data_IF_332716505922
#
_entry.id   IF_332716505922
#
_cell.length_a   1.000
_cell.length_b   1.000
_cell.length_c   1.000
_cell.angle_alpha   90.00
_cell.angle_beta   90.00
_cell.angle_gamma   90.00
#
_symmetry.space_group_name_H-M   'P 1'
#
loop_
_entity.id
_entity.type
_entity.pdbx_description
1 polymer ?
#
# COMPACT_ATOMS: atom_id res chain seq x y z
N UNK A 1 -43.53 -60.07 -7.67
CA UNK A 1 -42.42 -60.61 -7.06
C UNK A 1 -40.88 -59.59 -8.10
N UNK A 2 -40.74 -58.38 -7.84
CA UNK A 2 -40.35 -57.34 -8.70
C UNK A 2 -39.39 -56.60 -7.41
N UNK A 3 -38.73 -57.39 -7.12
CA UNK A 3 -38.02 -56.37 -5.99
C UNK A 3 -36.47 -55.98 -6.08
N UNK A 4 -35.40 -56.93 -6.64
CA UNK A 4 -34.27 -56.46 -6.22
C UNK A 4 -33.72 -55.47 -7.60
N UNK A 5 -33.67 -56.01 -8.61
CA UNK A 5 -33.24 -54.69 -9.83
C UNK A 5 -33.89 -53.82 -10.05
N UNK A 6 -34.56 -53.31 -9.71
CA UNK A 6 -35.02 -51.86 -9.65
C UNK A 6 -34.63 -51.02 -8.92
N UNK A 7 -33.77 -51.61 -7.82
CA UNK A 7 -33.05 -51.00 -6.63
C UNK A 7 -31.69 -50.63 -6.91
N UNK A 8 -31.07 -51.61 -7.84
CA UNK A 8 -29.86 -51.28 -8.44
C UNK A 8 -29.74 -50.55 -9.70
N UNK A 9 -30.68 -50.25 -10.39
CA UNK A 9 -30.91 -49.45 -11.33
C UNK A 9 -30.91 -47.80 -10.86
N UNK A 10 -31.64 -47.89 -9.93
CA UNK A 10 -31.91 -46.44 -8.85
C UNK A 10 -30.57 -46.00 -8.37
N UNK A 11 -29.81 -46.61 -7.63
CA UNK A 11 -28.40 -46.80 -7.44
C UNK A 11 -27.45 -45.87 -8.36
N UNK A 12 -27.69 -46.85 -9.41
CA UNK A 12 -26.44 -46.29 -10.68
C UNK A 12 -26.80 -44.84 -11.09
N UNK A 13 -28.30 -44.26 -11.12
CA UNK A 13 -28.29 -43.13 -11.95
C UNK A 13 -28.21 -42.18 -10.70
N UNK A 14 -27.82 -42.15 -9.37
CA UNK A 14 -27.43 -41.42 -8.60
C UNK A 14 -25.84 -40.48 -8.31
N UNK A 15 -25.00 -41.50 -9.19
CA UNK A 15 -23.90 -41.11 -8.96
C UNK A 15 -23.10 -40.57 -10.10
N UNK A 16 -23.97 -40.44 -11.23
CA UNK A 16 -23.51 -39.68 -12.47
C UNK A 16 -24.20 -37.91 -12.32
N UNK A 17 -24.51 -38.03 -10.70
CA UNK A 17 -24.35 -36.21 -11.17
C UNK A 17 -23.46 -35.59 -11.05
N UNK A 18 -22.24 -36.16 -10.66
CA UNK A 18 -20.68 -35.66 -10.28
C UNK A 18 -20.02 -35.36 -11.17
N UNK A 19 -19.85 -36.07 -12.16
CA UNK A 19 -19.05 -35.93 -13.65
C UNK A 19 -19.80 -35.42 -14.68
N UNK A 20 -20.45 -34.07 -14.51
CA UNK A 20 -20.28 -33.17 -15.87
C UNK A 20 -19.29 -32.42 -15.81
N UNK A 21 -18.67 -32.02 -17.04
CA UNK A 21 -17.52 -31.82 -17.50
C UNK A 21 -17.58 -30.15 -17.24
N UNK A 22 -17.22 -29.47 -16.17
CA UNK A 22 -17.34 -27.85 -16.00
C UNK A 22 -16.77 -27.61 -17.65
N UNK A 23 -17.69 -26.87 -17.99
CA UNK A 23 -17.65 -26.50 -18.83
C UNK A 23 -16.64 -24.83 -18.85
N UNK A 24 -15.49 -24.70 -19.68
CA UNK A 24 -14.08 -24.40 -19.55
C UNK A 24 -14.59 -23.07 -19.51
N UNK A 25 -16.00 -22.74 -20.25
CA UNK A 25 -16.43 -21.11 -20.32
C UNK A 25 -17.02 -21.01 -18.94
N UNK A 26 -17.20 -21.75 -18.06
CA UNK A 26 -17.01 -21.03 -16.77
C UNK A 26 -16.32 -20.64 -15.55
N UNK A 27 -14.90 -20.70 -16.33
CA UNK A 27 -14.03 -20.33 -15.47
C UNK A 27 -13.17 -19.47 -16.61
N UNK A 28 -13.36 -18.80 -17.29
CA UNK A 28 -13.45 -17.96 -18.01
C UNK A 28 -14.49 -16.45 -17.54
N UNK A 29 -15.17 -16.91 -17.12
CA UNK A 29 -16.24 -15.95 -15.99
C UNK A 29 -15.46 -15.41 -14.66
N UNK A 30 -14.70 -15.88 -14.15
CA UNK A 30 -14.17 -15.85 -13.32
C UNK A 30 -13.57 -14.60 -13.68
N UNK A 31 -14.09 -12.99 -12.81
CA UNK A 31 -13.46 -11.92 -12.52
C UNK A 31 -11.83 -12.25 -12.58
N UNK A 32 -11.04 -11.22 -13.23
CA UNK A 32 -10.30 -11.09 -13.17
C UNK A 32 -9.44 -10.70 -11.16
N UNK A 33 -8.77 -11.30 -10.55
CA UNK A 33 -8.68 -10.70 -9.15
C UNK A 33 -8.31 -9.38 -9.09
N UNK A 34 -9.38 -8.57 -8.43
CA UNK A 34 -9.03 -7.17 -8.33
C UNK A 34 -7.72 -6.80 -7.61
N UNK A 35 -7.22 -5.62 -7.75
CA UNK A 35 -6.23 -5.04 -7.32
C UNK A 35 -6.47 -5.24 -5.58
N UNK A 36 -5.80 -5.22 -4.49
CA UNK A 36 -5.90 -5.25 -3.28
C UNK A 36 -4.93 -3.41 -2.57
N UNK A 37 -5.90 -3.10 -1.79
CA UNK A 37 -5.04 -1.89 -0.97
C UNK A 37 -3.40 -2.09 -0.36
N UNK A 38 -2.42 -1.50 -0.76
CA UNK A 38 -0.86 -1.76 -0.13
C UNK A 38 -1.67 -1.00 1.77
N UNK A 39 -0.85 -1.42 2.28
CA UNK A 39 -1.07 -0.99 3.82
C UNK A 39 -0.10 -0.66 4.59
N UNK A 40 0.51 0.30 5.65
CA UNK A 40 1.77 0.88 6.37
C UNK A 40 1.41 -0.40 7.30
N UNK A 41 2.19 -0.56 7.87
CA UNK A 41 2.42 -1.86 9.51
C UNK A 41 2.83 -1.27 9.96
N UNK A 42 1.84 -0.65 11.42
CA UNK A 42 1.67 0.49 12.19
C UNK A 42 2.48 0.25 13.49
N UNK A 43 2.72 -1.44 13.58
CA UNK A 43 3.85 -1.74 14.44
C UNK A 43 5.38 -1.78 14.55
N UNK A 44 5.51 -1.42 12.83
CA UNK A 44 6.79 -1.11 12.20
C UNK A 44 7.05 0.58 11.43
N UNK A 45 6.24 0.95 12.20
CA UNK A 45 6.39 2.62 11.95
C UNK A 45 7.32 2.89 12.80
N UNK A 46 8.29 3.74 12.68
CA UNK A 46 9.57 4.48 13.11
C UNK A 46 9.43 6.05 12.53
N UNK A 47 9.55 6.80 14.14
CA UNK A 47 9.19 6.60 15.85
C UNK A 47 7.71 6.02 15.66
N UNK A 48 7.57 5.48 16.39
CA UNK A 48 6.19 4.95 16.96
C UNK A 48 5.47 5.57 17.58
N UNK A 49 4.06 5.84 17.15
CA UNK A 49 3.04 6.88 18.31
C UNK A 49 3.26 8.10 16.79
N UNK A 50 1.90 8.79 17.25
CA UNK A 50 1.50 10.12 16.24
C UNK A 50 2.55 10.81 16.69
N UNK A 51 2.73 11.48 17.98
CA UNK A 51 3.23 12.54 18.52
C UNK A 51 4.82 12.20 18.93
N UNK A 52 5.99 12.84 18.15
CA UNK A 52 7.23 12.74 17.76
C UNK A 52 7.87 14.21 18.24
N UNK A 53 8.61 13.92 19.04
CA UNK A 53 9.49 15.56 19.66
C UNK A 53 11.45 15.00 19.07
N UNK A 54 11.49 15.91 18.09
CA UNK A 54 12.72 16.02 17.57
C UNK A 54 13.60 17.89 17.76
N UNK A 55 14.73 17.74 18.12
CA UNK A 55 15.70 18.63 18.23
C UNK A 55 16.03 19.52 16.66
N UNK A 56 15.75 20.39 16.35
CA UNK A 56 15.98 20.72 14.85
C UNK A 56 17.72 20.52 14.47
N UNK A 57 17.79 19.44 13.25
CA UNK A 57 19.28 19.45 12.99
C UNK A 57 19.63 18.07 13.08
N UNK A 58 18.37 17.49 13.82
CA UNK A 58 18.52 15.74 14.09
C UNK A 58 18.66 14.58 12.51
N UNK A 59 19.07 13.81 12.96
CA UNK A 59 18.83 12.92 11.62
C UNK A 59 17.07 12.34 11.75
N UNK A 60 17.02 12.08 10.50
CA UNK A 60 15.20 11.85 10.16
C UNK A 60 15.58 10.29 10.74
N UNK A 61 14.59 10.02 11.74
CA UNK A 61 14.34 9.14 12.14
C UNK A 61 13.12 8.12 11.61
N UNK A 62 12.22 8.61 10.56
CA UNK A 62 10.93 8.79 10.24
C UNK A 62 11.31 7.31 9.18
N UNK A 63 10.56 6.15 9.29
CA UNK A 63 10.60 5.13 8.38
C UNK A 63 9.05 4.05 8.58
N UNK A 64 8.61 3.69 7.31
CA UNK A 64 7.82 2.81 7.28
C UNK A 64 8.39 0.94 6.76
N UNK A 65 7.16 0.07 7.25
CA UNK A 65 7.34 -0.72 6.27
C UNK A 65 5.58 -1.03 6.39
N UNK A 66 5.94 -1.42 4.62
CA UNK A 66 4.19 -1.75 3.76
C UNK A 66 4.40 -3.36 3.26
N UNK A 67 2.90 -3.32 3.38
CA UNK A 67 2.58 -4.98 3.42
C UNK A 67 1.78 -4.62 1.86
N UNK A 68 1.56 -5.04 1.01
CA UNK A 68 0.94 -5.67 -0.11
C UNK A 68 0.97 -6.66 -0.84
N UNK A 69 -0.78 -7.32 -0.69
CA UNK A 69 -1.02 -8.74 -0.95
C UNK A 69 -0.69 -9.04 -3.01
N UNK A 70 -0.48 -7.59 -3.74
CA UNK A 70 -0.38 -7.61 -5.08
C UNK A 70 1.29 -7.30 -4.91
N UNK A 71 1.96 -8.69 -4.89
CA UNK A 71 3.50 -8.58 -4.69
C UNK A 71 4.01 -8.10 -6.07
N UNK A 72 3.77 -8.44 -7.34
CA UNK A 72 4.07 -7.80 -8.59
C UNK A 72 4.31 -6.17 -8.68
N UNK A 73 2.52 -5.49 -7.90
CA UNK A 73 2.63 -4.24 -7.95
C UNK A 73 3.89 -3.44 -7.28
N UNK A 74 4.76 -2.44 -8.15
CA UNK A 74 5.55 -1.73 -7.20
C UNK A 74 5.26 -0.40 -6.75
N UNK A 75 5.43 -0.16 -5.12
CA UNK A 75 4.63 0.84 -4.61
C UNK A 75 5.30 2.30 -4.44
N UNK A 76 4.98 3.29 -5.04
CA UNK A 76 4.93 4.35 -5.00
C UNK A 76 4.78 5.06 -3.05
N UNK A 77 5.74 6.00 -2.94
CA UNK A 77 5.57 6.97 -1.95
C UNK A 77 5.67 8.14 -2.04
N UNK A 78 4.74 9.29 -1.35
CA UNK A 78 5.34 10.72 -1.59
C UNK A 78 5.31 11.14 0.04
N UNK A 79 5.89 11.69 0.43
CA UNK A 79 6.03 12.57 1.82
C UNK A 79 6.55 14.34 1.69
N UNK A 80 4.95 14.11 3.17
CA UNK A 80 4.49 16.11 2.85
C UNK A 80 4.92 16.62 4.25
N UNK A 81 5.24 17.65 4.20
CA UNK A 81 5.40 18.44 5.37
C UNK A 81 4.50 19.71 5.45
N UNK A 82 3.97 20.01 6.65
CA UNK A 82 2.75 21.07 6.93
C UNK A 82 2.97 21.66 7.91
N UNK A 83 2.60 23.05 7.35
CA UNK A 83 3.04 23.68 8.92
C UNK A 83 1.28 24.17 9.63
N UNK A 84 1.45 24.50 10.52
CA UNK A 84 -0.15 24.31 11.59
C UNK A 84 -0.73 25.30 10.34
N UNK A 85 -2.01 24.40 10.59
CA UNK A 85 -3.65 25.11 9.22
C UNK A 85 -2.84 25.44 7.86
N UNK A 86 -1.69 25.06 7.71
CA UNK A 86 -1.44 25.30 6.27
C UNK A 86 -1.80 24.20 5.20
N UNK A 87 -1.55 23.95 3.68
CA UNK A 87 -1.52 23.08 2.72
C UNK A 87 -0.22 22.57 3.02
N UNK A 88 -0.25 21.64 2.57
CA UNK A 88 1.57 21.44 2.14
C UNK A 88 2.77 22.41 2.18
N UNK A 89 3.33 22.41 2.33
CA UNK A 89 4.31 23.15 2.16
C UNK A 89 5.44 23.04 0.95
N UNK A 90 5.68 21.71 1.19
CA UNK A 90 6.34 20.59 0.09
C UNK A 90 5.72 19.25 0.12
N UNK A 91 5.89 18.94 -1.09
CA UNK A 91 5.97 16.91 -1.47
C UNK A 91 7.30 16.37 -1.90
N UNK A 92 7.54 15.30 -1.51
CA UNK A 92 8.79 14.42 -2.26
C UNK A 92 8.85 13.34 -2.33
N UNK A 93 8.79 12.74 -3.51
CA UNK A 93 8.72 11.79 -3.86
C UNK A 93 10.01 10.29 -3.67
N UNK A 94 9.47 9.54 -2.76
CA UNK A 94 10.58 8.61 -2.54
C UNK A 94 10.55 7.50 -3.67
N UNK A 95 12.37 7.00 -3.13
CA UNK A 95 12.36 6.12 -4.49
C UNK A 95 11.10 4.78 -4.29
N UNK A 96 10.73 4.38 -5.69
CA UNK A 96 10.09 3.59 -6.19
C UNK A 96 10.33 1.86 -4.90
N UNK A 97 9.67 1.07 -4.44
CA UNK A 97 9.50 -0.03 -4.37
C UNK A 97 9.13 -0.68 -5.34
N UNK A 98 10.20 -1.49 -5.57
CA UNK A 98 10.32 -2.87 -6.49
C UNK A 98 9.07 -3.55 -6.30
N UNK A 99 8.43 -4.86 -7.56
CA UNK A 99 7.77 -5.62 -7.04
C UNK A 99 8.48 -6.80 -6.32
N UNK A 100 7.88 -7.48 -5.12
CA UNK A 100 8.33 -8.48 -4.66
C UNK A 100 7.87 -9.99 -4.51
N UNK A 101 8.48 -11.05 -4.31
CA UNK A 101 7.77 -12.09 -3.53
C UNK A 101 7.61 -11.98 -2.42
N UNK A 102 7.22 -11.63 -1.87
CA UNK A 102 6.06 -11.62 -0.99
C UNK A 102 5.51 -9.94 -0.44
N UNK A 103 4.34 -10.42 0.40
CA UNK A 103 3.55 -9.66 0.43
C UNK A 103 4.09 -8.27 1.51
N UNK A 104 4.86 -8.47 3.06
CA UNK A 104 5.17 -7.78 3.18
C UNK A 104 6.84 -7.43 2.38
N UNK A 105 6.96 -5.90 2.35
CA UNK A 105 8.45 -5.29 1.85
C UNK A 105 9.32 -5.15 2.86
N UNK A 106 10.60 -5.88 2.97
CA UNK A 106 11.45 -6.05 3.85
C UNK A 106 12.43 -4.96 3.90
N UNK A 107 12.16 -4.31 2.78
CA UNK A 107 13.34 -2.35 2.95
C UNK A 107 12.59 -1.31 3.40
N UNK A 108 12.60 -0.75 4.85
CA UNK A 108 11.83 0.23 5.22
C UNK A 108 12.35 1.12 4.18
N UNK A 109 10.80 1.82 4.12
CA UNK A 109 10.69 3.06 2.97
C UNK A 109 11.21 4.29 3.99
N UNK A 110 11.80 5.54 3.76
CA UNK A 110 12.50 6.18 4.54
C UNK A 110 12.23 7.64 3.46
N UNK A 111 11.75 8.81 4.39
CA UNK A 111 12.41 10.31 3.37
C UNK A 111 13.50 10.11 2.55
N UNK A 112 13.53 10.59 1.31
CA UNK A 112 14.77 10.98 0.45
C UNK A 112 15.81 11.65 1.13
N UNK A 113 16.91 11.14 0.68
CA UNK A 113 17.85 12.30 1.63
C UNK A 113 18.18 13.36 1.27
N UNK A 114 17.39 14.25 0.25
CA UNK A 114 17.00 15.44 -0.71
C UNK A 114 16.69 16.24 0.85
N UNK A 115 15.53 15.42 0.78
CA UNK A 115 14.80 16.01 2.35
C UNK A 115 15.34 16.40 3.14
N UNK A 116 16.53 15.56 4.04
CA UNK A 116 17.29 15.77 5.37
C UNK A 116 17.63 17.32 4.95
N UNK A 117 18.08 17.80 3.70
CA UNK A 117 18.32 19.29 3.60
C UNK A 117 17.41 20.59 3.32
N UNK A 118 16.33 19.58 2.99
CA UNK A 118 15.24 21.00 2.80
C UNK A 118 14.22 21.30 3.77
N UNK A 119 14.43 20.21 4.97
CA UNK A 119 13.49 20.34 6.33
C UNK A 119 13.85 21.84 6.92
N UNK A 120 13.75 22.52 6.17
CA UNK A 120 14.05 24.44 6.91
C UNK A 120 13.14 24.71 7.80
N UNK A 121 11.79 23.65 7.81
CA UNK A 121 10.46 23.79 8.47
C UNK A 121 10.56 22.82 9.93
N UNK A 122 11.42 21.75 9.79
CA UNK A 122 11.84 21.07 10.46
C UNK A 122 12.93 21.31 11.79
N UNK A 123 13.61 22.13 10.86
CA UNK A 123 14.71 23.39 11.19
C UNK A 123 14.80 24.50 12.17
N UNK A 124 13.26 24.64 12.28
CA UNK A 124 12.59 25.65 12.91
C UNK A 124 11.54 25.05 14.25
N UNK A 125 11.49 25.86 15.50
CA UNK A 125 11.13 25.61 16.50
C UNK A 125 9.33 25.37 16.15
N UNK A 126 8.89 24.61 16.86
CA UNK A 126 7.03 24.46 16.48
C UNK A 126 6.80 23.26 16.39
N UNK A 127 5.53 22.93 15.60
CA UNK A 127 4.38 22.04 15.62
C UNK A 127 4.11 21.43 14.36
N UNK A 128 4.45 20.66 13.86
CA UNK A 128 4.61 20.14 11.96
C UNK A 128 4.07 18.53 12.25
N UNK A 129 3.12 18.70 10.99
CA UNK A 129 2.67 17.26 10.21
C UNK A 129 3.91 17.21 9.26
N UNK A 130 3.55 16.00 9.50
CA UNK A 130 4.66 15.29 8.85
C UNK A 130 3.79 13.88 8.35
N UNK A 131 3.70 13.64 6.84
CA UNK A 131 3.11 12.74 6.10
C UNK A 131 3.20 11.64 5.28
N UNK A 132 3.57 10.75 5.51
CA UNK A 132 3.74 9.75 4.26
C UNK A 132 2.22 9.09 3.62
N UNK A 133 2.47 9.02 2.24
CA UNK A 133 1.73 8.52 1.57
C UNK A 133 2.14 7.22 0.71
N UNK A 134 1.61 6.20 0.79
CA UNK A 134 1.96 5.17 -0.60
C UNK A 134 0.65 4.73 -1.01
N UNK A 135 1.07 4.28 -2.56
CA UNK A 135 0.24 3.89 -3.74
C UNK A 135 1.01 2.84 -3.80
N UNK A 136 -0.10 1.80 -4.64
CA UNK A 136 0.22 0.62 -5.31
C UNK A 136 0.09 1.16 -7.07
N UNK A 137 0.21 2.10 -7.39
CA UNK A 137 0.44 2.77 -8.79
C UNK A 137 1.27 4.31 -8.43
N UNK A 138 1.27 5.04 -9.73
CA UNK A 138 2.19 6.22 -9.77
C UNK A 138 1.05 7.53 -9.09
N UNK A 139 2.03 8.26 -8.51
CA UNK A 139 1.09 9.87 -7.90
C UNK A 139 1.13 10.58 -9.38
N UNK A 140 0.08 11.49 -9.60
CA UNK A 140 -0.12 12.00 -10.64
C UNK A 140 0.70 13.47 -10.69
N UNK A 141 1.45 13.77 -11.30
CA UNK A 141 2.45 14.97 -11.52
C UNK A 141 2.02 16.20 -10.54
N UNK A 142 0.55 16.34 -10.76
CA UNK A 142 0.06 17.80 -10.46
C UNK A 142 -0.81 17.68 -9.31
N UNK A 143 -0.74 16.91 -8.55
CA UNK A 143 -1.85 16.74 -7.40
C UNK A 143 -0.97 16.05 -6.43
N UNK A 144 -1.44 16.31 -5.39
CA UNK A 144 -0.45 15.61 -3.83
C UNK A 144 -0.96 14.50 -3.59
N UNK A 145 -2.13 13.50 -3.88
CA UNK A 145 -2.25 11.92 -3.41
C UNK A 145 -3.61 11.45 -4.55
N UNK A 146 -2.96 12.23 -5.86
CA UNK A 146 -4.04 11.30 -6.45
C UNK A 146 -3.42 10.62 -7.49
N UNK A 147 -3.64 9.20 -7.64
CA UNK A 147 -3.00 7.76 -7.96
C UNK A 147 -3.87 7.74 -9.80
N UNK A 148 -2.94 7.25 -10.71
CA UNK A 148 -3.39 6.90 -12.17
C UNK A 148 -3.89 5.31 -11.42
N UNK A 149 -5.03 4.64 -12.17
CA UNK A 149 -5.45 3.59 -12.36
C UNK A 149 -4.84 2.99 -12.29
N UNK A 150 -4.42 1.81 -12.15
CA UNK A 150 -3.65 0.60 -12.93
C UNK A 150 -4.63 -0.08 -14.36
N UNK A 151 -3.92 -0.22 -15.30
CA UNK A 151 -4.37 -1.20 -16.31
C UNK A 151 -3.77 -2.37 -16.30
N UNK A 152 -5.18 -2.99 -16.14
CA UNK A 152 -4.79 -4.52 -16.54
C UNK A 152 -5.26 -4.90 -18.10
N UNK A 153 -4.58 -5.92 -18.42
CA UNK A 153 -5.03 -6.57 -19.81
C UNK A 153 -5.92 -7.71 -19.48
N UNK A 154 -7.01 -7.78 -20.23
CA UNK A 154 -7.97 -9.07 -20.35
C UNK A 154 -7.93 -10.42 -21.04
N UNK A 155 -8.09 -11.41 -20.57
CA UNK A 155 -7.95 -12.26 -21.69
C UNK A 155 -7.84 -12.16 -23.04
N UNK A 156 -9.55 -11.18 -22.82
CA UNK A 156 -9.43 -11.22 -24.54
C UNK A 156 -8.34 -9.82 -25.60
N UNK A 157 -7.26 -9.52 -24.40
CA UNK A 157 -6.44 -8.58 -25.03
C UNK A 157 -7.05 -7.27 -24.96
N UNK A 158 -8.32 -6.89 -24.01
CA UNK A 158 -8.93 -5.41 -24.07
C UNK A 158 -7.92 -5.00 -22.64
N UNK A 159 -7.51 -3.82 -22.67
CA UNK A 159 -7.64 -2.95 -21.08
C UNK A 159 -8.62 -2.65 -20.53
N UNK A 160 -8.27 -2.39 -19.10
CA UNK A 160 -9.18 -2.76 -17.92
C UNK A 160 -8.61 -1.30 -17.19
N UNK A 161 -9.40 -0.39 -16.81
CA UNK A 161 -8.59 0.41 -15.89
C UNK A 161 -9.03 -0.53 -14.40
N UNK A 162 -8.11 -0.83 -13.01
CA UNK A 162 -8.10 -1.16 -11.98
C UNK A 162 -7.84 -0.14 -10.77
N UNK A 163 -9.03 0.41 -10.21
CA UNK A 163 -8.31 1.25 -9.28
C UNK A 163 -6.96 1.04 -8.55
N UNK A 164 -6.64 2.11 -8.68
CA UNK A 164 -5.10 2.07 -7.44
C UNK A 164 -5.45 2.30 -6.27
N UNK A 165 -5.00 2.17 -4.76
CA UNK A 165 -4.99 2.30 -3.58
C UNK A 165 -3.97 2.99 -2.95
N UNK A 166 -4.30 4.17 -2.07
CA UNK A 166 -3.40 4.91 -1.22
C UNK A 166 -3.78 4.35 0.37
N UNK A 167 -2.38 4.44 1.24
CA UNK A 167 -2.37 4.28 2.79
C UNK A 167 -1.49 5.66 3.02
N UNK A 168 -1.93 5.86 3.93
CA UNK A 168 -1.08 7.18 4.84
C UNK A 168 -0.84 6.94 6.36
N UNK A 169 0.44 7.33 6.90
CA UNK A 169 0.62 7.78 8.01
C UNK A 169 1.11 8.55 8.48
N UNK A 170 0.54 9.91 9.57
CA UNK A 170 0.62 11.09 10.05
C UNK A 170 1.67 11.06 11.46
N UNK A 171 2.50 11.61 11.37
CA UNK A 171 3.73 12.25 12.53
C UNK A 171 2.97 13.77 12.84
N UNK A 172 2.71 13.65 14.14
CA UNK A 172 3.04 15.30 14.67
C UNK A 172 3.87 15.46 15.23
N UNK A 173 4.71 16.27 14.44
CA UNK A 173 6.47 16.23 14.40
C UNK A 173 6.44 17.68 15.96
N UNK A 174 7.14 18.13 17.21
CA UNK A 174 7.29 18.94 18.09
C UNK A 174 8.58 19.46 17.77
N UNK A 175 9.46 20.27 17.22
CA UNK A 175 10.65 20.70 17.33
C UNK A 175 10.97 21.71 18.13
N UNK A 176 11.85 21.60 19.08
CA UNK A 176 12.59 22.30 19.85
C UNK A 176 13.89 22.50 20.30
N UNK A 177 14.82 23.31 20.10
CA UNK A 177 16.11 23.50 20.81
C UNK A 177 16.40 22.74 22.23
N UNK A 178 15.39 22.97 23.01
CA UNK A 178 15.51 22.79 24.32
C UNK A 178 15.48 21.44 24.60
N UNK A 179 15.32 20.25 23.50
CA UNK A 179 15.45 19.43 23.67
C UNK A 179 16.86 18.30 23.70
N UNK A 180 17.12 17.21 24.41
CA UNK A 180 18.30 16.50 24.40
C UNK A 180 19.09 16.39 23.16
N UNK A 181 20.24 16.42 22.83
CA UNK A 181 20.98 15.94 21.26
C UNK A 181 20.16 14.70 20.67
N UNK A 182 20.68 14.59 19.79
CA UNK A 182 20.08 13.50 18.81
C UNK A 182 20.87 11.84 19.37
N UNK A 183 19.92 11.01 19.89
CA UNK A 183 20.41 9.31 20.04
C UNK A 183 21.01 9.38 18.80
N UNK A 184 22.32 9.03 18.85
CA UNK A 184 22.33 7.95 18.15
C UNK A 184 21.78 6.46 17.93
#
# INVERSE_FOLDING_TARGET
MAGPLLMWVLALTAVSGCFWPQDDQVFSQIPPKRNSPPRIILDQVKPGGVDVSLKPGCPNPFSIIVEDPDIADPISNRWFVYAPGAKPLAYFDGDKIPSSTKAVRDKPITPPAQWLNISSELNQNGEHRFEVVIADGNFKASSGTEVEPHQKTLLDGGLVDDPSYIDSYVWVVKTSDSLPACSE
#
